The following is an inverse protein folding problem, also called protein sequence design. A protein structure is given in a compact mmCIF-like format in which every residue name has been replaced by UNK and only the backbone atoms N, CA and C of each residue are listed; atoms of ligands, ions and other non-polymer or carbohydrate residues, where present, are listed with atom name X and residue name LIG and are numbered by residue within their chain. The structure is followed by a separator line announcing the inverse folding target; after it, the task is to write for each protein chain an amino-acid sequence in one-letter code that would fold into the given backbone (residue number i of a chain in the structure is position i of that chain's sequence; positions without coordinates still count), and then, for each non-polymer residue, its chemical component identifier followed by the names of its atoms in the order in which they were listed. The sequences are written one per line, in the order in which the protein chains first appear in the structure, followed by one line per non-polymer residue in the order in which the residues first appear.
data_IF_183665044604
#
_entry.id   IF_183665044604
#
_cell.length_a   1.000
_cell.length_b   1.000
_cell.length_c   1.000
_cell.angle_alpha   90.00
_cell.angle_beta   90.00
_cell.angle_gamma   90.00
#
_symmetry.space_group_name_H-M   'P 1'
#
loop_
_entity.id
_entity.type
_entity.pdbx_description
1 polymer ?
#
# COMPACT_ATOMS: atom_id res chain seq x y z
N UNK A 1 -36.03 21.36 23.42
CA UNK A 1 -36.24 20.23 22.10
C UNK A 1 -34.39 21.06 21.56
N UNK A 2 -33.21 20.15 22.02
CA UNK A 2 -31.95 20.29 21.32
C UNK A 2 -31.87 19.60 20.57
N UNK A 3 -31.63 20.12 19.07
CA UNK A 3 -31.39 19.66 17.41
C UNK A 3 -29.79 18.60 18.40
N UNK A 4 -29.79 17.58 17.88
CA UNK A 4 -28.27 16.92 18.06
C UNK A 4 -27.28 18.06 16.94
N UNK A 5 -26.36 18.40 17.81
CA UNK A 5 -25.27 17.96 16.38
C UNK A 5 -24.86 16.82 15.82
N UNK A 6 -25.09 16.34 14.80
CA UNK A 6 -24.31 15.28 14.52
C UNK A 6 -22.68 15.52 14.19
N UNK A 7 -22.53 14.63 15.01
CA UNK A 7 -20.55 14.56 14.92
C UNK A 7 -20.20 14.81 13.98
N UNK A 8 -19.87 15.09 13.45
CA UNK A 8 -18.73 15.32 11.87
C UNK A 8 -17.96 14.23 12.18
N UNK A 9 -18.17 13.09 11.22
CA UNK A 9 -17.49 11.74 11.19
C UNK A 9 -15.80 12.32 10.57
N UNK A 10 -15.43 11.98 11.85
CA UNK A 10 -13.77 12.15 11.76
C UNK A 10 -13.94 10.97 10.70
N UNK A 11 -13.44 11.51 9.30
CA UNK A 11 -13.01 10.53 8.12
C UNK A 11 -11.62 10.48 8.59
N UNK A 12 -11.48 9.41 9.28
CA UNK A 12 -10.10 8.80 9.77
C UNK A 12 -9.90 8.61 8.11
N UNK A 13 -8.81 9.34 8.11
CA UNK A 13 -7.78 9.62 6.96
C UNK A 13 -7.16 8.18 6.66
N UNK A 14 -8.08 7.08 5.32
CA UNK A 14 -7.70 5.62 5.54
C UNK A 14 -5.98 5.46 5.31
N UNK A 15 -5.23 5.37 6.58
CA UNK A 15 -3.81 5.33 6.34
C UNK A 15 -3.79 3.73 5.91
N UNK A 16 -2.53 3.83 4.71
CA UNK A 16 -2.29 2.90 4.35
C UNK A 16 -0.97 2.57 4.13
N UNK A 17 -0.19 1.29 4.37
CA UNK A 17 1.10 0.80 4.38
C UNK A 17 1.40 0.40 2.47
N UNK A 18 2.54 1.38 2.23
CA UNK A 18 2.85 1.18 0.71
C UNK A 18 4.27 0.56 0.72
N UNK A 19 4.62 0.22 -0.19
CA UNK A 19 5.84 -1.02 -0.68
C UNK A 19 6.37 -0.69 -1.84
N UNK A 20 7.35 -0.33 -2.32
CA UNK A 20 8.27 -0.03 -3.42
C UNK A 20 8.92 -1.54 -4.05
N UNK A 21 8.34 -2.15 -5.04
CA UNK A 21 9.03 -3.63 -4.99
C UNK A 21 9.58 -3.27 -6.49
N UNK A 22 10.69 -4.36 -6.46
CA UNK A 22 11.63 -3.87 -7.60
C UNK A 22 11.07 -5.34 -8.11
N UNK A 23 10.93 -5.72 -9.55
CA UNK A 23 10.76 -6.95 -9.93
C UNK A 23 11.63 -6.99 -11.11
N UNK A 24 12.79 -7.61 -11.54
CA UNK A 24 13.83 -7.44 -12.52
C UNK A 24 14.35 -6.35 -13.00
N UNK A 25 13.82 -5.77 -14.03
CA UNK A 25 14.06 -4.54 -14.73
C UNK A 25 12.86 -3.17 -14.58
N UNK A 26 11.36 -3.71 -13.76
CA UNK A 26 10.44 -2.93 -13.65
C UNK A 26 10.30 -2.37 -11.98
N UNK A 27 9.83 -0.72 -11.31
CA UNK A 27 9.57 -1.13 -10.19
C UNK A 27 8.54 -0.50 -9.65
N UNK A 28 7.94 -0.57 -9.17
CA UNK A 28 6.25 -0.52 -8.73
C UNK A 28 6.06 -0.66 -7.31
N UNK A 29 4.89 0.07 -6.88
CA UNK A 29 3.96 0.52 -5.46
C UNK A 29 2.78 -0.64 -5.91
N UNK A 30 3.44 -1.02 -4.24
CA UNK A 30 1.76 -1.72 -4.03
C UNK A 30 1.75 -1.02 -2.66
N UNK A 31 -0.10 -1.97 -2.04
CA UNK A 31 -0.13 -1.38 -0.85
C UNK A 31 0.04 -3.00 -0.05
N UNK A 32 0.03 -3.05 0.87
CA UNK A 32 0.10 -4.08 1.81
C UNK A 32 -0.50 -4.12 2.99
N UNK A 33 -0.81 -4.72 3.26
CA UNK A 33 -2.25 -5.02 4.72
C UNK A 33 -1.29 -6.03 5.99
N UNK A 34 -0.36 -6.09 5.53
CA UNK A 34 0.82 -7.39 6.27
C UNK A 34 2.17 -6.76 6.50
N UNK A 35 2.81 -6.89 7.99
CA UNK A 35 4.21 -5.99 8.54
C UNK A 35 4.75 -7.10 7.12
N UNK A 36 5.65 -5.82 7.02
CA UNK A 36 6.40 -6.26 5.75
C UNK A 36 8.25 -5.02 5.81
N UNK A 37 9.73 -5.43 5.46
CA UNK A 37 10.17 -5.22 5.77
C UNK A 37 11.20 -4.74 4.46
N UNK A 38 12.17 -3.88 4.34
CA UNK A 38 13.41 -3.61 3.16
C UNK A 38 14.09 -4.75 2.90
N UNK A 39 13.33 -5.76 1.83
CA UNK A 39 14.53 -6.48 1.53
C UNK A 39 13.82 -8.13 1.81
N UNK A 40 12.47 -8.04 2.04
CA UNK A 40 11.84 -9.17 1.80
C UNK A 40 11.36 -9.22 0.44
N UNK A 41 10.93 -10.60 0.18
CA UNK A 41 10.16 -10.78 -0.90
C UNK A 41 8.98 -10.68 -1.55
N UNK A 42 8.08 -10.40 -2.04
CA UNK A 42 6.88 -9.32 -2.59
C UNK A 42 6.60 -10.11 -3.64
N UNK A 43 5.70 -10.77 -3.94
CA UNK A 43 4.45 -11.51 -5.28
C UNK A 43 3.57 -11.01 -5.27
N UNK A 44 3.61 -10.46 -7.01
CA UNK A 44 2.73 -9.47 -7.11
C UNK A 44 2.15 -9.80 -8.37
N UNK A 45 0.75 -9.77 -9.19
CA UNK A 45 0.46 -9.81 -10.65
C UNK A 45 0.27 -8.86 -11.07
N UNK A 46 1.83 -8.64 -12.11
CA UNK A 46 2.02 -7.74 -13.13
C UNK A 46 1.52 -8.38 -14.52
N UNK A 47 0.58 -7.81 -15.30
CA UNK A 47 0.19 -8.13 -16.70
C UNK A 47 -0.65 -9.63 -16.19
N UNK A 48 -0.86 -10.25 -15.15
CA UNK A 48 -1.56 -11.78 -15.41
C UNK A 48 -0.39 -12.26 -15.46
N UNK A 49 0.30 -12.20 -14.55
CA UNK A 49 1.82 -13.15 -14.47
C UNK A 49 2.01 -12.67 -12.62
N UNK A 50 2.16 -13.60 -11.81
CA UNK A 50 2.78 -13.94 -11.10
C UNK A 50 4.24 -13.66 -11.16
N UNK A 51 4.93 -12.88 -10.89
CA UNK A 51 6.17 -12.04 -10.78
C UNK A 51 6.49 -12.10 -9.08
N UNK A 52 7.82 -12.69 -8.53
CA UNK A 52 8.54 -12.05 -7.24
C UNK A 52 9.69 -10.87 -7.98
N UNK A 53 9.62 -9.92 -6.81
CA UNK A 53 10.40 -8.69 -6.48
C UNK A 53 10.50 -8.73 -4.99
N UNK A 54 11.99 -7.76 -4.89
CA UNK A 54 12.16 -7.34 -3.43
C UNK A 54 11.99 -5.91 -3.51
N UNK A 55 11.30 -6.15 -1.92
CA UNK A 55 11.10 -5.00 -1.88
C UNK A 55 11.96 -3.67 -0.82
N UNK A 56 12.05 -2.84 -1.78
CA UNK A 56 13.37 -1.67 -1.77
C UNK A 56 13.16 -1.08 -0.71
N UNK A 57 11.79 -0.21 -0.58
CA UNK A 57 11.14 0.53 0.60
C UNK A 57 9.65 0.33 0.98
N UNK A 58 9.25 0.67 2.20
CA UNK A 58 8.54 0.74 3.37
C UNK A 58 8.22 2.19 3.98
N UNK A 59 6.56 2.43 3.35
CA UNK A 59 6.27 3.97 3.59
C UNK A 59 5.22 3.07 4.80
N UNK A 60 4.80 3.27 5.62
CA UNK A 60 4.05 3.13 6.85
C UNK A 60 3.04 4.18 7.76
N UNK A 61 1.98 3.85 7.46
CA UNK A 61 0.92 4.96 7.97
C UNK A 61 0.50 5.94 6.82
N UNK A 62 0.67 5.86 5.34
CA UNK A 62 0.63 6.92 4.34
C UNK A 62 -0.97 7.10 4.10
N UNK A 63 -1.12 8.77 3.78
CA UNK A 63 -2.42 9.20 3.91
C UNK A 63 -2.61 9.52 2.15
N UNK A 64 -3.38 9.42 1.71
CA UNK A 64 -4.22 9.62 -0.06
C UNK A 64 -2.90 11.03 -0.11
N UNK A 65 -2.71 12.04 0.87
CA UNK A 65 -1.96 13.66 0.11
C UNK A 65 -0.79 13.14 0.20
N UNK A 66 -0.17 12.59 1.17
CA UNK A 66 1.48 12.23 1.50
C UNK A 66 1.87 11.18 0.22
N UNK A 67 0.99 10.47 -0.72
CA UNK A 67 0.96 9.24 -1.10
C UNK A 67 2.06 9.68 -2.33
N UNK A 68 3.16 8.59 -2.62
CA UNK A 68 4.54 9.08 -3.86
C UNK A 68 3.23 8.68 -5.14
N UNK A 69 1.93 7.77 -5.09
CA UNK A 69 1.45 7.35 -5.88
C UNK A 69 -0.25 7.16 -5.74
N UNK A 70 -0.99 7.77 -6.81
CA UNK A 70 -2.29 7.64 -6.60
C UNK A 70 -2.72 6.06 -6.11
N UNK A 71 -3.97 6.55 -4.66
CA UNK A 71 -4.29 5.31 -4.08
C UNK A 71 -5.16 4.13 -5.26
N UNK A 72 -5.69 5.04 -6.20
CA UNK A 72 -6.27 4.43 -7.06
C UNK A 72 -5.68 3.35 -8.12
N UNK A 73 -4.67 3.59 -8.09
CA UNK A 73 -3.24 2.96 -8.86
C UNK A 73 -2.51 1.67 -8.34
N UNK A 74 -2.25 1.79 -6.79
CA UNK A 74 -1.93 0.62 -6.02
C UNK A 74 -2.61 -0.23 -6.46
N UNK A 75 -2.07 -2.04 -6.43
CA UNK A 75 -2.29 -3.10 -6.58
C UNK A 75 -2.28 -3.44 -5.05
N UNK A 76 -2.88 -4.59 -4.50
CA UNK A 76 -2.35 -5.35 -3.34
C UNK A 76 -1.49 -6.12 -3.70
N UNK A 77 -0.36 -6.42 -2.58
CA UNK A 77 0.24 -7.57 -2.66
C UNK A 77 -0.46 -8.89 -2.43
N UNK A 78 -0.09 -9.88 -3.36
CA UNK A 78 -0.36 -11.21 -3.19
C UNK A 78 -0.30 -11.94 -2.10
N UNK A 79 1.60 -12.22 -1.87
CA UNK A 79 2.16 -12.58 -0.90
C UNK A 79 3.56 -12.45 -0.21
N UNK A 80 3.79 -11.68 1.03
CA UNK A 80 5.26 -11.64 1.17
C UNK A 80 5.86 -13.15 1.40
N UNK A 81 7.02 -13.00 1.38
CA UNK A 81 7.79 -13.63 1.81
C UNK A 81 9.45 -13.53 2.47
N UNK A 82 9.69 -13.67 4.04
CA UNK A 82 10.80 -13.32 4.45
C UNK A 82 12.12 -13.66 3.65
#
# INVERSE_FOLDING_TARGET
MIHSMSGGVIKKYATKTLIKVRFDDIVKWYECLVPVFVGDTAIAEIEGEEKSGKVEEVLNQVTADKSPVPFSSLKEILQISE
#
